data_IF_800425803476
#
_entry.id   IF_800425803476
#
_cell.length_a   1.000
_cell.length_b   1.000
_cell.length_c   1.000
_cell.angle_alpha   90.00
_cell.angle_beta   90.00
_cell.angle_gamma   90.00
#
_symmetry.space_group_name_H-M   'P 1'
#
loop_
_entity.id
_entity.type
_entity.pdbx_description
1 polymer ?
#
# COMPACT_ATOMS: atom_id res chain seq x y z
N UNK A 1 -5.03 -22.19 37.30
CA UNK A 1 -4.41 -20.81 36.73
C UNK A 1 -4.42 -20.72 35.17
N UNK A 2 -5.02 -20.15 34.22
CA UNK A 2 -4.57 -19.97 32.92
C UNK A 2 -4.00 -17.98 32.59
N UNK A 3 -2.98 -18.14 32.41
CA UNK A 3 -2.79 -16.59 32.20
C UNK A 3 -3.23 -16.42 30.84
N UNK A 4 -3.60 -15.10 30.68
CA UNK A 4 -4.25 -14.31 30.30
C UNK A 4 -2.90 -13.77 29.74
N UNK A 5 -2.45 -13.90 28.11
CA UNK A 5 -1.89 -13.68 27.06
C UNK A 5 -2.53 -11.91 26.96
N UNK A 6 -2.53 -10.92 27.58
CA UNK A 6 -3.04 -9.47 27.06
C UNK A 6 -2.25 -8.97 25.87
N UNK A 7 -2.89 -9.01 24.28
CA UNK A 7 -1.67 -8.68 23.37
C UNK A 7 -1.45 -7.24 23.11
N UNK A 8 -1.25 -7.17 23.86
CA UNK A 8 -0.50 -5.86 23.97
C UNK A 8 -0.22 -5.12 22.40
N UNK A 9 -0.65 -4.22 21.84
CA UNK A 9 0.35 -3.23 20.96
C UNK A 9 1.47 -3.63 20.90
N UNK A 10 2.41 -4.06 20.05
CA UNK A 10 3.96 -4.58 19.98
C UNK A 10 4.39 -2.92 19.76
N UNK A 11 5.16 -2.38 21.32
CA UNK A 11 5.62 -1.03 21.08
C UNK A 11 7.25 -1.33 21.11
N UNK A 12 7.74 -2.31 20.06
CA UNK A 12 8.82 -2.87 19.20
C UNK A 12 9.14 -2.23 18.26
N UNK A 13 10.32 -2.73 17.26
CA UNK A 13 10.78 -2.48 15.94
C UNK A 13 9.67 -3.49 15.25
N UNK A 14 9.35 -3.32 14.09
CA UNK A 14 8.80 -4.48 13.06
C UNK A 14 9.64 -4.83 12.78
N UNK A 15 9.99 -6.50 12.86
CA UNK A 15 10.81 -7.64 12.63
C UNK A 15 10.05 -8.14 12.00
N UNK A 16 11.05 -8.88 11.04
CA UNK A 16 11.07 -10.25 10.45
C UNK A 16 11.83 -11.52 10.19
N UNK A 17 11.00 -12.64 9.71
CA UNK A 17 12.38 -13.41 9.85
C UNK A 17 13.58 -13.67 8.59
N UNK A 18 14.74 -13.71 9.28
CA UNK A 18 15.42 -13.79 7.60
C UNK A 18 14.96 -14.77 6.56
N UNK A 19 15.43 -14.10 5.46
CA UNK A 19 14.65 -15.04 4.08
C UNK A 19 15.87 -16.31 3.55
N UNK A 20 17.39 -15.89 4.30
CA UNK A 20 18.03 -16.53 3.27
C UNK A 20 17.62 -17.81 4.33
N UNK A 21 18.17 -18.99 3.66
CA UNK A 21 17.68 -20.35 4.14
C UNK A 21 18.61 -20.73 5.21
N UNK A 22 18.17 -20.39 6.49
CA UNK A 22 18.74 -21.11 7.72
C UNK A 22 18.87 -22.69 7.45
N UNK A 23 20.36 -22.96 8.15
CA UNK A 23 20.63 -24.49 8.47
C UNK A 23 19.59 -25.17 9.41
N UNK A 24 18.77 -26.45 8.91
CA UNK A 24 18.14 -27.17 9.27
C UNK A 24 18.07 -27.22 10.84
N UNK A 25 17.41 -27.05 11.66
CA UNK A 25 17.37 -26.91 12.55
C UNK A 25 17.01 -25.33 13.86
N UNK A 26 16.78 -24.49 13.38
CA UNK A 26 16.59 -23.19 13.84
C UNK A 26 15.53 -22.52 13.63
N UNK A 27 14.44 -22.50 14.36
CA UNK A 27 13.39 -22.03 14.74
C UNK A 27 13.44 -20.32 15.09
N UNK A 28 13.31 -19.75 14.09
CA UNK A 28 12.97 -18.14 14.29
C UNK A 28 11.92 -18.24 15.04
N UNK A 29 11.67 -17.39 16.00
CA UNK A 29 10.25 -16.68 16.86
C UNK A 29 9.98 -15.73 16.08
N UNK A 30 10.97 -15.10 15.05
CA UNK A 30 9.85 -13.60 14.47
C UNK A 30 9.51 -14.39 13.05
N UNK A 31 8.16 -13.10 13.33
CA UNK A 31 7.18 -13.75 11.95
C UNK A 31 7.76 -13.79 10.68
N UNK A 32 7.26 -14.32 9.65
CA UNK A 32 7.79 -14.35 8.32
C UNK A 32 6.63 -13.46 7.95
N UNK A 33 8.03 -12.44 6.94
CA UNK A 33 7.09 -11.64 5.74
C UNK A 33 6.07 -12.55 4.74
N UNK A 34 5.17 -12.04 4.30
CA UNK A 34 3.93 -12.52 3.75
C UNK A 34 4.18 -11.66 2.42
N UNK A 35 4.46 -10.74 2.20
CA UNK A 35 4.19 -9.92 0.92
C UNK A 35 5.39 -8.70 1.02
N UNK A 36 5.57 -7.93 -0.27
CA UNK A 36 6.03 -6.63 0.03
C UNK A 36 5.10 -5.92 -1.02
N UNK A 37 4.45 -4.59 -0.58
CA UNK A 37 3.31 -3.89 -1.56
C UNK A 37 4.66 -2.50 -1.90
N UNK A 38 4.45 -1.94 -3.12
CA UNK A 38 5.16 -1.09 -3.86
C UNK A 38 4.25 0.17 -3.92
N UNK A 39 4.83 1.47 -4.10
CA UNK A 39 4.56 2.58 -4.96
C UNK A 39 5.25 2.57 -5.96
N UNK A 40 4.72 3.25 -7.14
CA UNK A 40 5.28 3.74 -8.73
C UNK A 40 6.03 4.29 -9.12
N UNK A 41 5.46 5.88 -8.76
CA UNK A 41 6.32 6.65 -8.76
C UNK A 41 7.56 7.40 -7.80
N UNK A 42 8.97 7.21 -8.25
CA UNK A 42 9.52 7.42 -7.05
C UNK A 42 10.23 6.14 -6.11
N UNK A 43 9.74 5.05 -6.63
CA UNK A 43 9.92 3.74 -5.92
C UNK A 43 10.12 3.05 -7.08
N UNK A 44 9.34 2.46 -7.75
CA UNK A 44 9.66 1.53 -8.74
C UNK A 44 10.21 1.76 -10.12
N UNK A 45 10.02 3.38 -10.36
CA UNK A 45 10.47 3.89 -11.36
C UNK A 45 11.21 5.32 -10.93
N UNK A 46 12.12 6.06 -11.70
CA UNK A 46 12.68 7.05 -11.24
C UNK A 46 11.64 8.50 -10.51
N UNK A 47 11.89 9.39 -9.72
CA UNK A 47 10.37 10.50 -9.97
C UNK A 47 10.82 11.22 -11.03
N UNK A 48 8.82 11.16 -11.28
CA UNK A 48 8.81 12.28 -12.64
C UNK A 48 8.31 13.54 -12.07
N UNK A 49 9.35 14.08 -11.18
CA UNK A 49 8.39 15.43 -10.10
C UNK A 49 8.17 16.68 -11.49
N UNK A 50 8.80 17.04 -12.68
CA UNK A 50 8.19 18.06 -13.62
C UNK A 50 6.58 17.23 -13.73
N UNK A 51 6.10 15.96 -13.87
CA UNK A 51 4.74 15.86 -14.42
C UNK A 51 3.73 16.40 -13.63
N UNK A 52 4.41 16.70 -12.29
CA UNK A 52 3.55 17.05 -10.74
C UNK A 52 3.37 18.77 -11.18
N UNK A 53 4.05 19.51 -11.38
CA UNK A 53 4.11 20.44 -11.89
C UNK A 53 3.56 21.38 -13.15
N UNK A 54 3.49 20.06 -14.17
CA UNK A 54 2.92 20.52 -15.21
C UNK A 54 1.28 20.30 -14.96
N UNK A 55 1.22 19.23 -14.12
CA UNK A 55 -0.63 18.85 -13.78
C UNK A 55 -1.01 20.08 -13.16
N UNK A 56 -0.42 20.58 -12.15
CA UNK A 56 -0.93 21.96 -10.97
C UNK A 56 -1.31 23.02 -11.97
N UNK A 57 -0.11 23.41 -13.13
CA UNK A 57 -0.43 24.66 -13.52
C UNK A 57 -1.32 24.22 -14.96
N UNK A 58 -1.73 23.42 -15.60
CA UNK A 58 -3.02 23.03 -16.06
C UNK A 58 -4.47 23.57 -15.31
N UNK A 59 -4.52 23.05 -14.07
CA UNK A 59 -6.03 22.91 -13.26
C UNK A 59 -5.15 24.54 -12.16
N UNK A 60 -4.37 25.29 -12.63
CA UNK A 60 -4.61 26.30 -12.26
C UNK A 60 -4.01 26.00 -10.38
N UNK A 61 -3.50 25.32 -9.94
CA UNK A 61 -3.66 25.31 -8.62
C UNK A 61 -2.33 25.01 -8.07
N UNK A 62 -1.77 25.94 -6.53
CA UNK A 62 -0.48 25.92 -6.05
C UNK A 62 -0.33 24.82 -5.62
N UNK A 63 1.21 24.58 -5.03
CA UNK A 63 1.79 22.94 -4.55
C UNK A 63 1.33 22.63 -3.40
N UNK A 64 0.50 23.95 -2.36
CA UNK A 64 0.09 23.45 -1.25
C UNK A 64 -1.59 22.65 -1.53
N UNK A 65 -1.79 22.45 -2.76
CA UNK A 65 -3.15 21.87 -3.07
C UNK A 65 -2.98 20.66 -3.56
N UNK A 66 -3.53 19.71 -3.62
CA UNK A 66 -3.91 17.96 -3.72
C UNK A 66 -4.50 18.40 -4.75
N UNK A 67 -3.51 17.46 -5.91
CA UNK A 67 -4.75 17.28 -7.03
C UNK A 67 -5.46 16.68 -7.46
N UNK A 68 -5.51 15.68 -6.84
CA UNK A 68 -6.82 14.30 -6.99
C UNK A 68 -8.15 15.35 -5.80
N UNK A 69 -7.88 16.26 -4.59
CA UNK A 69 -9.03 16.23 -3.83
C UNK A 69 -9.66 18.06 -4.35
N UNK A 70 -8.46 18.65 -5.44
CA UNK A 70 -9.11 19.65 -6.08
C UNK A 70 -9.93 19.21 -7.32
N UNK A 71 -9.46 17.94 -8.36
CA UNK A 71 -10.56 17.81 -9.36
C UNK A 71 -11.79 16.92 -8.87
N UNK A 72 -11.67 16.11 -7.46
CA UNK A 72 -12.96 15.84 -7.00
C UNK A 72 -13.73 16.86 -6.48
N UNK A 73 -13.66 18.22 -5.90
CA UNK A 73 -14.12 19.16 -5.33
C UNK A 73 -14.91 19.96 -6.67
N UNK A 74 -14.63 19.84 -7.78
CA UNK A 74 -15.25 20.49 -9.13
C UNK A 74 -16.56 20.29 -8.98
N UNK A 75 -17.39 21.43 -9.42
CA UNK A 75 -18.87 21.32 -8.80
C UNK A 75 -19.33 20.28 -9.73
N UNK A 76 -19.12 19.66 -11.42
CA UNK A 76 -19.85 19.32 -12.05
C UNK A 76 -18.96 18.07 -12.34
N UNK A 77 -19.20 16.62 -12.80
CA UNK A 77 -19.02 15.76 -13.48
C UNK A 77 -18.26 16.10 -14.43
N UNK A 78 -18.78 16.67 -15.62
CA UNK A 78 -17.95 17.26 -16.64
C UNK A 78 -16.92 17.72 -16.49
N UNK A 79 -16.71 18.83 -15.46
CA UNK A 79 -15.48 19.63 -15.44
C UNK A 79 -14.40 18.67 -14.61
N UNK A 80 -15.10 17.24 -13.38
CA UNK A 80 -14.06 16.61 -12.75
C UNK A 80 -13.63 15.48 -14.01
N UNK A 81 -14.52 15.54 -15.30
CA UNK A 81 -13.83 14.49 -16.45
C UNK A 81 -12.71 14.97 -17.17
N UNK A 82 -12.74 15.95 -17.35
CA UNK A 82 -12.22 17.63 -18.24
C UNK A 82 -10.65 17.69 -17.52
N UNK A 83 -10.69 17.90 -16.14
CA UNK A 83 -9.62 17.92 -15.45
C UNK A 83 -8.82 16.71 -15.29
N UNK A 84 -9.52 15.73 -14.88
CA UNK A 84 -9.03 14.48 -14.88
C UNK A 84 -8.00 13.79 -16.46
N UNK A 85 -8.75 13.96 -17.62
CA UNK A 85 -8.07 14.07 -18.72
C UNK A 85 -6.76 14.86 -19.25
N UNK A 86 -7.04 15.72 -18.60
CA UNK A 86 -6.31 16.51 -18.87
C UNK A 86 -4.63 16.12 -18.03
N UNK A 87 -5.01 15.91 -16.54
CA UNK A 87 -3.53 15.03 -16.18
C UNK A 87 -3.42 13.75 -16.35
N UNK A 88 -4.10 13.10 -17.04
CA UNK A 88 -3.84 11.94 -17.65
C UNK A 88 -2.90 12.03 -18.90
N UNK A 89 -3.49 12.71 -19.66
CA UNK A 89 -2.45 13.59 -21.00
C UNK A 89 -1.01 13.63 -20.90
N UNK A 90 -0.68 14.35 -19.73
CA UNK A 90 0.44 14.67 -19.00
C UNK A 90 1.16 13.22 -18.94
N UNK A 91 0.67 12.66 -17.27
CA UNK A 91 0.48 11.31 -17.58
C UNK A 91 0.98 10.15 -18.76
N UNK A 92 0.78 10.32 -19.73
CA UNK A 92 0.75 9.47 -21.25
C UNK A 92 2.05 9.74 -21.48
N UNK A 93 2.19 11.38 -21.71
CA UNK A 93 3.62 12.01 -22.04
C UNK A 93 4.48 11.26 -21.00
N UNK A 94 4.54 11.49 -19.56
CA UNK A 94 5.63 10.88 -18.95
C UNK A 94 5.71 9.60 -19.08
N UNK A 95 5.02 8.67 -19.18
CA UNK A 95 5.12 7.17 -19.10
C UNK A 95 5.83 6.79 -20.05
N UNK A 96 6.08 7.81 -21.16
CA UNK A 96 7.44 7.08 -22.34
C UNK A 96 8.51 7.54 -21.73
N UNK A 97 8.94 8.21 -20.77
CA UNK A 97 9.97 9.06 -20.56
C UNK A 97 10.48 7.98 -19.08
N UNK A 98 9.76 7.26 -18.48
CA UNK A 98 10.02 6.35 -17.83
C UNK A 98 11.19 5.36 -17.70
N UNK A 99 12.40 5.80 -16.29
CA UNK A 99 13.50 5.25 -16.01
C UNK A 99 13.14 4.15 -15.00
N UNK A 100 13.70 2.81 -15.00
CA UNK A 100 13.30 1.74 -13.63
C UNK A 100 14.69 2.24 -12.82
N UNK A 101 14.11 2.42 -11.43
CA UNK A 101 14.86 2.63 -10.19
C UNK A 101 16.06 1.88 -10.04
N UNK A 102 17.25 2.31 -9.66
CA UNK A 102 18.47 1.46 -9.53
C UNK A 102 18.24 0.31 -8.43
N UNK A 103 18.51 -0.90 -8.78
CA UNK A 103 17.86 -2.21 -8.40
C UNK A 103 17.24 -2.86 -8.36
N UNK A 104 16.39 -2.14 -8.99
CA UNK A 104 14.77 -2.80 -9.10
C UNK A 104 14.34 -4.42 -9.37
N UNK A 105 15.81 -4.47 -11.26
CA UNK A 105 15.54 -5.92 -11.09
C UNK A 105 16.10 -6.79 -9.98
N UNK A 106 17.33 -6.64 -9.84
CA UNK A 106 17.64 -7.30 -8.88
C UNK A 106 16.74 -7.37 -7.44
N UNK A 107 16.05 -6.46 -6.89
CA UNK A 107 14.80 -6.99 -6.14
C UNK A 107 13.85 -8.18 -6.39
N UNK A 108 13.58 -7.19 -7.52
CA UNK A 108 11.80 -7.92 -8.10
C UNK A 108 12.52 -10.08 -8.35
N UNK A 109 13.87 -10.21 -9.19
CA UNK A 109 14.26 -11.55 -9.26
C UNK A 109 14.66 -11.88 -8.03
N UNK A 110 14.95 -11.30 -7.01
CA UNK A 110 15.08 -12.23 -5.59
C UNK A 110 13.63 -12.26 -4.98
N UNK A 111 12.73 -11.50 -5.03
CA UNK A 111 11.44 -11.81 -4.23
C UNK A 111 10.95 -12.77 -5.03
N UNK A 112 10.77 -13.08 -6.31
CA UNK A 112 10.14 -13.96 -7.05
C UNK A 112 10.92 -15.46 -6.91
N UNK A 113 12.54 -14.83 -6.41
CA UNK A 113 13.36 -16.71 -6.26
C UNK A 113 13.04 -17.61 -4.82
N UNK A 114 12.33 -15.82 -3.94
CA UNK A 114 11.48 -16.88 -2.44
C UNK A 114 10.10 -16.57 -2.35
N UNK A 115 9.75 -16.80 -3.68
CA UNK A 115 7.76 -16.71 -3.96
C UNK A 115 7.25 -15.83 -3.01
N UNK A 116 7.83 -14.36 -2.73
CA UNK A 116 6.89 -13.48 -2.29
C UNK A 116 5.96 -13.03 -3.05
N UNK A 117 4.98 -12.76 -2.30
CA UNK A 117 3.83 -11.75 -2.91
C UNK A 117 4.24 -10.62 -3.41
N UNK A 118 3.86 -9.95 -4.47
CA UNK A 118 4.37 -8.93 -4.57
C UNK A 118 3.11 -7.90 -5.37
N UNK A 119 2.67 -6.76 -4.25
CA UNK A 119 1.62 -5.60 -4.72
C UNK A 119 1.72 -4.24 -4.92
N UNK A 120 1.05 -3.90 -5.76
CA UNK A 120 0.97 -2.22 -5.92
C UNK A 120 -0.03 -1.45 -5.12
N UNK A 121 0.45 -0.22 -4.90
CA UNK A 121 -0.92 0.50 -3.80
C UNK A 121 -0.35 1.91 -4.87
N UNK A 122 -0.60 2.68 -5.53
CA UNK A 122 -0.18 3.58 -6.23
C UNK A 122 -1.47 4.86 -6.32
N UNK A 123 -1.00 6.12 -6.68
CA UNK A 123 -1.63 6.95 -6.91
C UNK A 123 -1.53 7.41 -7.99
N UNK A 124 -1.07 6.42 -9.21
CA UNK A 124 -0.68 6.66 -10.77
C UNK A 124 -1.85 5.85 -11.10
N UNK A 125 -2.45 6.15 -12.81
CA UNK A 125 -3.41 5.42 -13.43
C UNK A 125 -3.29 4.24 -13.23
N UNK A 126 -3.65 3.39 -14.27
CA UNK A 126 -3.34 1.78 -14.29
C UNK A 126 -2.76 1.88 -15.43
N UNK A 127 -3.16 2.66 -16.81
CA UNK A 127 -1.93 3.04 -17.84
C UNK A 127 -0.35 3.24 -17.82
N UNK A 128 0.18 3.82 -17.18
CA UNK A 128 1.58 4.26 -16.44
C UNK A 128 1.61 3.04 -16.02
N UNK A 129 1.57 2.51 -15.20
CA UNK A 129 0.72 1.13 -14.36
C UNK A 129 1.43 -0.02 -14.89
N UNK A 130 0.79 -0.12 -15.62
CA UNK A 130 0.90 -1.61 -16.85
C UNK A 130 2.30 -1.21 -18.27
N UNK A 131 2.13 0.15 -18.12
CA UNK A 131 3.27 0.52 -19.20
C UNK A 131 4.27 -0.12 -18.65
N UNK A 132 4.63 0.19 -17.04
CA UNK A 132 5.84 0.03 -16.10
C UNK A 132 5.85 -1.10 -16.48
N UNK A 133 5.48 -2.03 -16.19
CA UNK A 133 5.23 -3.51 -15.78
C UNK A 133 5.73 -4.35 -16.73
N UNK A 134 5.16 -4.00 -18.15
CA UNK A 134 5.40 -4.53 -19.44
C UNK A 134 6.83 -4.06 -20.03
N UNK A 135 7.46 -2.81 -19.69
CA UNK A 135 8.80 -1.91 -20.24
C UNK A 135 9.92 -2.86 -18.89
N UNK A 136 9.68 -3.48 -17.98
CA UNK A 136 11.03 -3.42 -16.50
C UNK A 136 10.84 -4.71 -16.02
N UNK A 137 9.38 -5.21 -16.13
CA UNK A 137 9.12 -6.31 -15.56
C UNK A 137 8.01 -7.28 -15.94
N UNK A 138 8.04 -7.76 -16.84
CA UNK A 138 7.73 -8.27 -17.96
C UNK A 138 7.51 -9.61 -17.52
N UNK A 139 8.58 -10.23 -16.22
CA UNK A 139 8.51 -11.78 -16.12
C UNK A 139 8.04 -11.67 -14.48
N UNK A 140 7.61 -10.35 -13.92
CA UNK A 140 7.35 -10.57 -12.55
C UNK A 140 5.81 -10.08 -12.26
N UNK A 141 5.21 -11.13 -11.04
CA UNK A 141 4.12 -10.84 -11.54
C UNK A 141 3.65 -10.02 -9.78
N UNK A 142 2.80 -9.04 -10.23
CA UNK A 142 2.45 -7.89 -9.16
C UNK A 142 0.74 -8.44 -9.26
N UNK A 143 -0.05 -8.74 -7.64
CA UNK A 143 -1.16 -8.58 -7.54
C UNK A 143 -1.63 -8.94 -5.98
N UNK A 144 -2.07 -7.78 -5.87
CA UNK A 144 -3.36 -7.14 -6.62
C UNK A 144 -3.05 -5.69 -7.11
N UNK A 145 -3.09 -4.65 -8.01
CA UNK A 145 -2.61 -3.76 -8.31
C UNK A 145 -4.01 -2.63 -8.09
N UNK A 146 -3.37 -1.55 -6.96
CA UNK A 146 -4.49 -0.86 -6.40
C UNK A 146 -4.00 0.83 -7.20
N UNK A 147 -4.57 1.24 -7.78
CA UNK A 147 -4.74 2.19 -8.61
C UNK A 147 -5.33 3.01 -8.11
N UNK A 148 -4.68 5.05 -8.81
CA UNK A 148 -6.19 5.89 -8.31
C UNK A 148 -7.59 5.85 -8.26
N UNK A 149 -7.75 4.72 -8.98
CA UNK A 149 -9.30 4.70 -9.20
C UNK A 149 -9.85 4.24 -7.88
N UNK A 150 -8.77 3.58 -6.53
CA UNK A 150 -9.07 2.90 -5.58
C UNK A 150 -9.60 3.96 -4.91
N UNK A 151 -10.60 3.80 -3.92
CA UNK A 151 -11.05 4.90 -2.63
C UNK A 151 -11.04 4.77 -1.30
N UNK A 152 -10.76 5.50 -0.33
CA UNK A 152 -10.10 6.14 -0.07
C UNK A 152 -8.53 5.90 -0.53
N UNK A 153 -7.66 6.91 -1.20
CA UNK A 153 -6.50 6.63 -2.10
C UNK A 153 -5.58 7.12 -0.52
N UNK A 154 -4.24 6.57 -0.50
CA UNK A 154 -3.29 6.80 0.16
C UNK A 154 -3.13 8.47 0.27
N UNK A 155 -2.59 8.89 2.25
CA UNK A 155 -2.39 8.35 3.02
C UNK A 155 -3.28 7.11 4.10
N UNK A 156 -4.54 7.21 3.28
CA UNK A 156 -5.48 6.27 3.48
C UNK A 156 -5.05 4.53 3.63
N UNK A 157 -4.85 3.70 4.67
CA UNK A 157 -4.78 2.46 4.82
C UNK A 157 -5.94 1.51 3.84
N UNK A 158 -6.33 1.79 3.59
CA UNK A 158 -7.45 0.96 3.11
C UNK A 158 -6.90 0.01 1.51
N UNK A 159 -6.07 0.95 0.76
CA UNK A 159 -5.36 -0.26 -0.37
C UNK A 159 -4.79 -0.80 0.31
N UNK A 160 -4.00 -0.64 1.12
CA UNK A 160 -3.16 -1.52 1.76
C UNK A 160 -3.68 -2.83 2.10
N UNK A 161 -5.01 -2.72 3.09
CA UNK A 161 -5.77 -3.28 3.94
C UNK A 161 -6.19 -4.26 2.72
N UNK A 162 -6.69 -3.69 1.18
CA UNK A 162 -7.40 -4.15 0.20
C UNK A 162 -6.60 -5.30 -0.48
N UNK A 163 -5.66 -5.17 -0.31
CA UNK A 163 -4.27 -6.17 -0.68
C UNK A 163 -4.05 -7.49 -0.02
N UNK A 164 -3.73 -6.84 1.42
CA UNK A 164 -3.53 -7.70 2.17
C UNK A 164 -4.95 -9.36 2.50
N UNK A 165 -6.21 -8.41 2.51
CA UNK A 165 -7.41 -9.17 2.23
C UNK A 165 -7.36 -10.20 1.18
N UNK A 166 -6.79 -9.47 0.30
CA UNK A 166 -6.84 -10.30 -1.34
C UNK A 166 -5.84 -11.95 -1.28
N UNK A 167 -5.12 -11.36 -0.06
CA UNK A 167 -3.79 -12.36 -0.32
C UNK A 167 -4.40 -13.41 0.50
N UNK A 168 -5.45 -13.13 1.43
CA UNK A 168 -5.98 -13.96 2.65
C UNK A 168 -5.73 -13.66 4.17
N UNK A 169 -4.75 -12.59 4.57
CA UNK A 169 -4.19 -11.87 5.32
C UNK A 169 -5.25 -11.46 6.44
N UNK A 170 -5.92 -12.02 7.21
CA UNK A 170 -7.44 -11.20 7.61
C UNK A 170 -7.10 -11.22 9.00
N UNK A 171 -7.27 -10.46 10.07
CA UNK A 171 -7.89 -10.25 11.18
C UNK A 171 -9.35 -10.24 11.78
N UNK A 172 -9.66 -10.84 12.77
CA UNK A 172 -10.90 -10.93 13.51
C UNK A 172 -10.93 -9.42 13.89
N UNK A 173 -11.94 -8.58 13.96
CA UNK A 173 -12.50 -7.68 15.10
C UNK A 173 -12.96 -8.12 15.86
N UNK A 174 -12.53 -8.45 17.31
CA UNK A 174 -13.21 -9.18 18.24
C UNK A 174 -13.87 -8.88 19.12
N UNK A 175 -14.15 -7.01 19.42
CA UNK A 175 -15.26 -6.23 20.09
C UNK A 175 -14.91 -4.82 20.16
N UNK A 176 -15.62 -4.32 20.44
CA UNK A 176 -16.07 -2.43 19.97
C UNK A 176 -14.93 -2.08 19.88
N UNK A 177 -13.90 -2.25 20.88
CA UNK A 177 -12.03 -1.07 20.89
C UNK A 177 -11.55 -1.70 19.44
N UNK A 178 -11.88 -3.05 19.17
CA UNK A 178 -11.76 -3.55 17.70
C UNK A 178 -12.07 -2.83 16.74
N UNK A 179 -13.09 -2.81 16.40
CA UNK A 179 -13.93 -2.19 15.78
C UNK A 179 -13.48 -0.25 15.89
N UNK A 180 -13.50 0.19 17.10
CA UNK A 180 -13.29 1.42 16.77
C UNK A 180 -11.27 1.82 16.62
N UNK A 181 -10.47 0.84 17.14
CA UNK A 181 -9.28 1.40 16.46
C UNK A 181 -9.30 1.03 14.66
N UNK A 182 -10.42 0.02 14.14
CA UNK A 182 -10.04 -0.11 12.96
C UNK A 182 -11.13 0.89 11.75
N UNK A 183 -11.93 1.83 12.12
CA UNK A 183 -12.40 3.07 12.22
C UNK A 183 -11.68 3.96 12.49
N UNK A 184 -11.01 4.18 13.35
CA UNK A 184 -10.21 5.20 13.05
C UNK A 184 -9.05 5.12 12.42
N UNK A 185 -8.09 3.80 12.14
CA UNK A 185 -7.43 3.29 10.75
C UNK A 185 -7.79 3.93 9.80
N UNK A 186 -9.33 3.33 9.45
CA UNK A 186 -10.12 3.71 7.74
C UNK A 186 -10.16 5.21 7.89
N UNK A 187 -10.78 5.84 9.09
CA UNK A 187 -11.05 6.81 8.66
C UNK A 187 -12.53 7.38 8.10
N UNK A 188 -13.23 6.47 8.67
CA UNK A 188 -14.73 6.65 8.63
C UNK A 188 -15.35 8.44 8.85
N UNK A 189 -15.06 9.36 7.94
CA UNK A 189 -15.74 10.44 7.82
C UNK A 189 -16.62 10.56 8.22
N UNK A 190 -17.85 10.84 8.77
CA UNK A 190 -19.66 11.14 8.65
C UNK A 190 -19.60 11.82 7.40
N UNK A 191 -20.58 11.31 6.51
CA UNK A 191 -21.23 12.32 5.22
C UNK A 191 -20.41 11.14 3.59
N UNK A 192 -21.43 10.80 3.24
CA UNK A 192 -21.47 10.49 1.80
C UNK A 192 -21.81 9.51 1.18
N UNK A 193 -23.10 9.49 0.70
CA UNK A 193 -23.43 8.21 0.06
C UNK A 193 -22.72 7.20 -0.63
N UNK A 194 -22.90 5.68 -0.45
CA UNK A 194 -22.25 4.74 -1.15
C UNK A 194 -22.83 4.64 -2.70
N UNK A 195 -21.66 4.64 -3.61
CA UNK A 195 -21.59 4.05 -4.90
C UNK A 195 -21.23 3.41 -4.65
N UNK A 196 -22.33 1.78 -5.31
CA UNK A 196 -22.43 0.75 -4.97
C UNK A 196 -21.44 0.16 -6.50
N UNK A 197 -20.75 -1.10 -6.01
CA UNK A 197 -19.89 -1.89 -7.45
C UNK A 197 -21.42 -2.90 -7.56
N UNK A 198 -20.72 -3.42 -9.30
CA UNK A 198 -21.64 -3.60 -9.43
C UNK A 198 -22.46 -5.10 -9.24
N UNK A 199 -23.65 -5.32 -8.87
CA UNK A 199 -24.20 -6.19 -8.26
C UNK A 199 -24.35 -7.81 -9.57
N UNK A 200 -24.09 -8.64 -9.62
CA UNK A 200 -24.64 -9.50 -10.72
C UNK A 200 -25.73 -10.08 -9.68
N UNK A 201 -26.43 -10.20 -11.04
CA UNK A 201 -27.86 -10.57 -10.42
C UNK A 201 -27.93 -12.26 -10.38
N UNK A 202 -27.72 -12.68 -9.24
CA UNK A 202 -28.39 -14.12 -8.78
C UNK A 202 -29.56 -13.97 -8.40
N UNK A 203 -30.65 -14.87 -9.07
CA UNK A 203 -32.04 -15.04 -8.55
C UNK A 203 -32.06 -15.71 -7.14
N UNK A 204 -33.37 -15.33 -6.66
CA UNK A 204 -33.56 -15.68 -5.23
C UNK A 204 -34.18 -17.29 -5.61
N UNK A 205 -34.28 -18.18 -4.61
CA UNK A 205 -35.33 -19.29 -3.65
C UNK A 205 -35.24 -18.65 -2.55
N UNK A 206 -36.54 -18.71 -2.00
CA UNK A 206 -36.44 -18.80 -0.69
C UNK A 206 -36.58 -20.05 0.06
N UNK A 207 -35.90 -19.99 1.15
CA UNK A 207 -36.21 -21.08 2.49
C UNK A 207 -35.62 -20.32 3.47
N UNK A 208 -37.15 -20.49 4.23
CA UNK A 208 -37.02 -19.88 5.88
C UNK A 208 -36.29 -20.78 6.47
N UNK A 209 -34.63 -20.46 6.97
CA UNK A 209 -34.70 -21.04 8.29
C UNK A 209 -34.45 -20.46 9.50
N UNK A 210 -35.11 -20.55 10.41
CA UNK A 210 -34.62 -19.53 11.68
C UNK A 210 -33.73 -18.61 12.21
N UNK A 211 -33.06 -18.52 13.32
CA UNK A 211 -32.39 -17.20 14.02
C UNK A 211 -31.43 -18.06 14.14
N UNK A 212 -30.31 -18.45 13.63
CA UNK A 212 -29.17 -18.79 14.77
C UNK A 212 -28.08 -17.92 14.70
N UNK A 213 -28.11 -17.10 16.21
CA UNK A 213 -27.22 -16.43 17.19
C UNK A 213 -25.84 -17.01 16.18
N UNK A 214 -25.53 -16.34 15.62
CA UNK A 214 -23.68 -16.65 15.25
C UNK A 214 -23.49 -14.82 14.51
N UNK A 215 -22.58 -14.76 15.72
CA UNK A 215 -22.29 -12.97 15.62
C UNK A 215 -21.24 -13.32 14.70
N UNK A 216 -21.71 -12.49 13.58
CA UNK A 216 -20.54 -12.01 12.69
C UNK A 216 -19.54 -11.07 12.75
N UNK A 217 -18.60 -12.04 13.44
CA UNK A 217 -17.42 -10.96 13.46
C UNK A 217 -16.64 -11.00 12.14
N UNK A 218 -16.67 -9.25 11.44
CA UNK A 218 -16.35 -8.89 10.76
C UNK A 218 -14.21 -8.90 10.48
N UNK A 219 -14.07 -9.68 9.35
CA UNK A 219 -12.89 -10.16 8.89
C UNK A 219 -12.44 -8.70 8.08
N UNK A 220 -11.20 -7.80 8.53
CA UNK A 220 -10.65 -6.86 8.75
C UNK A 220 -9.28 -7.51 7.76
N UNK A 221 -8.78 -6.72 6.60
CA UNK A 221 -7.28 -7.04 6.30
C UNK A 221 -6.11 -6.65 7.25
N UNK A 222 -5.58 -7.81 7.28
CA UNK A 222 -3.88 -7.65 8.16
C UNK A 222 -2.65 -7.58 7.80
N UNK A 223 -2.06 -6.28 7.02
CA UNK A 223 -1.12 -5.93 6.70
C UNK A 223 0.17 -6.38 7.75
N UNK A 224 0.15 -6.65 8.90
CA UNK A 224 1.00 -6.62 9.64
C UNK A 224 2.21 -7.88 9.81
N UNK A 225 2.05 -8.69 8.74
CA UNK A 225 3.61 -9.42 7.93
C UNK A 225 3.77 -8.88 6.50
N UNK A 226 3.57 -7.66 6.10
CA UNK A 226 3.52 -7.17 4.79
C UNK A 226 4.81 -5.51 5.27
N UNK A 227 5.49 -5.15 4.21
CA UNK A 227 6.16 -4.06 4.19
C UNK A 227 5.40 -3.32 3.02
N UNK A 228 6.01 -2.32 3.07
CA UNK A 228 4.80 -1.25 2.25
C UNK A 228 6.70 -0.01 1.98
N UNK A 229 6.81 -0.23 0.71
CA UNK A 229 8.23 0.05 0.02
C UNK A 229 7.54 1.30 -0.54
N UNK A 230 7.88 2.86 -0.74
CA UNK A 230 7.66 4.02 -1.40
C UNK A 230 8.74 5.10 -0.63
N UNK A 231 8.12 6.41 -1.28
CA UNK A 231 9.46 7.44 -1.38
C UNK A 231 8.44 8.82 -0.98
N UNK A 232 7.26 8.81 -0.58
CA UNK A 232 6.50 9.89 0.31
C UNK A 232 6.24 9.56 1.32
N UNK A 233 5.84 10.47 1.80
CA UNK A 233 5.05 10.36 3.50
C UNK A 233 3.79 9.79 3.36
N UNK A 234 2.95 9.65 2.48
CA UNK A 234 1.40 9.22 2.03
C UNK A 234 2.09 7.66 2.21
N UNK A 235 2.91 7.35 1.62
CA UNK A 235 3.15 5.86 1.83
C UNK A 235 3.71 5.26 3.02
N UNK A 236 4.79 6.05 3.67
CA UNK A 236 4.99 5.57 5.53
C UNK A 236 3.73 5.79 6.06
N UNK A 237 2.74 7.12 5.97
CA UNK A 237 1.85 6.88 6.75
C UNK A 237 0.75 5.92 6.47
N UNK A 238 -0.11 5.48 5.19
CA UNK A 238 -0.62 4.49 4.85
C UNK A 238 0.26 3.13 5.66
N UNK A 239 1.42 2.66 5.25
CA UNK A 239 1.84 1.65 5.78
C UNK A 239 1.74 1.52 7.09
N UNK A 240 2.22 2.51 8.24
CA UNK A 240 2.14 2.45 9.54
C UNK A 240 0.73 2.30 9.73
N UNK A 241 -0.31 3.19 9.38
CA UNK A 241 -1.28 2.78 9.82
C UNK A 241 -2.20 1.36 9.05
N UNK A 242 -1.77 0.81 8.17
CA UNK A 242 -2.06 -0.37 7.70
C UNK A 242 -1.64 -1.15 9.07
N UNK A 243 -0.51 -1.28 9.51
CA UNK A 243 -0.02 -1.91 10.75
C UNK A 243 1.38 -2.77 10.29
N UNK A 244 1.86 -2.11 8.58
CA UNK A 244 3.45 -2.94 7.68
C UNK A 244 4.01 -1.96 8.40
N UNK A 245 5.41 -3.05 8.17
CA UNK A 245 6.54 -1.83 8.15
C UNK A 245 6.75 -1.22 6.97
N UNK A 246 7.53 -0.22 7.06
CA UNK A 246 7.58 0.98 5.96
C UNK A 246 9.32 0.89 5.79
N UNK A 247 9.42 1.21 4.29
CA UNK A 247 10.73 1.07 3.80
C UNK A 247 10.51 2.54 3.06
N UNK A 248 11.42 3.47 3.26
CA UNK A 248 11.82 4.96 2.67
C UNK A 248 12.87 4.77 1.62
N UNK A 249 12.42 4.83 0.15
CA UNK A 249 13.05 4.58 -0.88
C UNK A 249 13.41 6.49 -0.85
N UNK A 250 14.44 6.70 -0.29
CA UNK A 250 15.22 7.98 -0.20
C UNK A 250 15.67 8.79 -1.46
N UNK A 251 15.52 10.05 -1.48
CA UNK A 251 16.13 10.53 -2.88
C UNK A 251 16.39 12.35 -2.39
N UNK A 252 16.79 12.81 -3.23
CA UNK A 252 17.27 14.42 -2.77
C UNK A 252 16.08 15.15 -2.38
N UNK A 253 14.80 14.95 -2.66
CA UNK A 253 13.71 15.65 -2.02
C UNK A 253 13.01 15.03 -1.06
N UNK A 254 13.22 13.85 -0.93
CA UNK A 254 12.55 12.99 0.41
C UNK A 254 12.92 13.26 1.53
N UNK A 255 14.69 13.25 1.42
CA UNK A 255 15.52 13.18 2.82
C UNK A 255 15.21 13.49 3.93
N UNK A 256 13.90 14.66 4.55
CA UNK A 256 13.59 15.13 5.21
C UNK A 256 13.04 13.98 5.93
N UNK A 257 12.22 12.86 5.30
CA UNK A 257 11.55 11.95 6.02
C UNK A 257 12.38 10.81 6.33
N UNK A 258 13.47 10.80 6.58
CA UNK A 258 14.38 9.64 7.15
C UNK A 258 14.30 9.36 8.37
N UNK A 259 14.35 10.44 9.08
CA UNK A 259 13.81 10.30 10.41
C UNK A 259 12.18 10.22 11.29
N UNK A 260 11.03 10.45 9.95
CA UNK A 260 10.05 10.51 10.29
C UNK A 260 9.36 9.37 10.99
N UNK A 261 8.59 9.43 11.83
CA UNK A 261 8.14 8.37 13.17
C UNK A 261 7.12 7.18 12.12
N UNK A 262 6.66 7.47 10.82
CA UNK A 262 6.47 6.54 10.11
C UNK A 262 7.26 5.52 9.37
N UNK A 263 8.38 5.96 9.31
CA UNK A 263 9.66 5.26 8.73
C UNK A 263 10.33 4.66 9.34
N UNK A 264 10.16 2.87 8.94
CA UNK A 264 11.30 2.10 9.89
C UNK A 264 12.06 1.65 9.03
N UNK A 265 12.62 2.02 8.25
CA UNK A 265 13.78 1.42 7.15
C UNK A 265 14.03 2.60 6.24
N UNK A 266 15.58 2.86 5.75
CA UNK A 266 15.77 3.41 4.92
C UNK A 266 16.69 2.97 3.70
N UNK A 267 16.34 3.00 2.50
CA UNK A 267 17.57 2.49 1.55
C UNK A 267 17.81 3.69 0.35
N UNK A 268 18.94 3.57 -0.74
CA UNK A 268 18.95 4.58 -1.39
C UNK A 268 18.89 3.75 -2.48
N UNK A 269 18.81 2.44 -2.69
CA UNK A 269 18.75 1.68 -3.58
C UNK A 269 17.78 0.52 -3.35
N UNK A 270 17.04 -0.06 -4.54
CA UNK A 270 15.80 -1.04 -4.10
C UNK A 270 16.82 -2.38 -4.03
N UNK A 271 18.34 -2.89 -4.63
CA UNK A 271 18.83 -3.81 -3.68
C UNK A 271 19.53 -4.16 -2.97
N UNK A 272 19.23 -2.70 -2.30
CA UNK A 272 19.65 -3.16 -0.45
C UNK A 272 18.92 -3.75 0.10
N UNK A 273 17.67 -3.48 -0.42
CA UNK A 273 16.48 -4.48 0.44
C UNK A 273 16.69 -5.69 0.48
N UNK A 274 17.28 -6.29 -0.46
CA UNK A 274 17.82 -8.05 -0.66
C UNK A 274 18.62 -8.44 0.68
N UNK A 275 19.56 -7.84 0.85
CA UNK A 275 20.58 -7.70 2.32
C UNK A 275 19.75 -8.02 3.29
N UNK A 276 18.88 -6.73 3.63
CA UNK A 276 18.16 -6.55 5.01
C UNK A 276 17.04 -8.06 4.84
N UNK A 277 16.64 -8.13 4.01
CA UNK A 277 15.48 -9.75 4.11
C UNK A 277 16.15 -10.79 4.49
N UNK A 278 17.20 -11.10 3.18
CA UNK A 278 17.97 -11.92 3.95
C UNK A 278 18.62 -12.21 5.27
N UNK A 279 19.34 -11.47 5.98
CA UNK A 279 19.31 -11.24 7.43
C UNK A 279 18.43 -10.90 8.21
N UNK A 280 17.19 -10.86 7.99
CA UNK A 280 15.93 -9.98 8.76
C UNK A 280 15.64 -9.00 8.54
N UNK A 281 14.91 -8.34 8.70
CA UNK A 281 14.10 -7.12 8.87
C UNK A 281 14.40 -6.86 9.86
N UNK A 282 14.58 -5.41 10.74
CA UNK A 282 14.73 -4.55 11.81
C UNK A 282 14.71 -3.47 11.36
N UNK A 283 13.48 -2.67 12.00
CA UNK A 283 12.66 -1.13 11.55
C UNK A 283 13.06 -0.99 13.01
N UNK A 284 13.41 0.86 12.65
CA UNK A 284 14.28 1.27 14.47
C UNK A 284 13.14 1.09 15.40
N UNK A 285 13.66 1.58 16.44
CA UNK A 285 12.76 1.66 17.69
C UNK A 285 11.71 2.98 17.20
N UNK A 286 10.55 3.54 17.29
CA UNK A 286 10.09 4.32 17.61
C UNK A 286 9.57 5.10 18.85
N UNK A 287 10.62 6.13 19.36
CA UNK A 287 10.01 6.32 20.85
C UNK A 287 9.03 7.25 21.34
#
# INVERSE_FOLDING_TARGET
>A
MRRFISTMAQSGPRRFAPLKEVVAGQHHELPKLQGVIFDVDGTLCQPQNHMFGQMRDVLGIPKSVDILEHIYSLPTPTQQEEAMESIRAIERVSMAQQVAQPGLTDLMAYLDSRGLRKGICTRNFEQPVAHLLTKFLSGSVFHPVVTRDFRPPKPDPAGLLFIARSWGLTRRVRDERDEQAVRDVIGVGQGGNSAAAPREKKQQQEGAVGPDAHGHHEEVGDASGLIMVGDSIDDMTAGRRAGAATVLLVNDVNRHLSDHEHTDLVIERLDELVDVLDRGFVGREIS
#
